data_IF_048525196905
#
_entry.id   IF_048525196905
#
_cell.length_a   1.000
_cell.length_b   1.000
_cell.length_c   1.000
_cell.angle_alpha   90.00
_cell.angle_beta   90.00
_cell.angle_gamma   90.00
#
_symmetry.space_group_name_H-M   'P 1'
#
loop_
_entity.id
_entity.type
_entity.pdbx_description
1 polymer ?
#
# COMPACT_ATOMS: atom_id res chain seq x y z
N UNK A 1 78.44 66.71 19.30
CA UNK A 1 79.51 65.56 20.01
C UNK A 1 78.41 64.59 20.35
N UNK A 2 78.88 63.52 19.64
CA UNK A 2 78.12 61.92 20.14
C UNK A 2 76.82 62.08 21.11
N UNK A 3 75.83 61.42 20.31
CA UNK A 3 75.07 59.78 20.49
C UNK A 3 74.04 59.94 19.86
N UNK A 4 74.14 58.49 18.99
CA UNK A 4 73.31 57.87 18.10
C UNK A 4 72.40 56.63 19.28
N UNK A 5 71.21 56.28 19.14
CA UNK A 5 70.66 55.50 19.70
C UNK A 5 70.02 54.49 18.78
N UNK A 6 70.24 53.63 18.15
CA UNK A 6 69.82 52.85 17.35
C UNK A 6 68.78 52.07 17.78
N UNK A 7 67.49 52.27 17.51
CA UNK A 7 66.10 51.72 17.74
C UNK A 7 66.07 49.99 17.07
N UNK A 8 67.02 48.94 18.19
CA UNK A 8 66.49 48.04 17.22
C UNK A 8 65.31 47.15 17.71
N UNK A 9 64.76 47.19 16.40
CA UNK A 9 63.37 46.36 16.19
C UNK A 9 63.29 44.73 16.57
N UNK A 10 63.20 44.40 17.83
CA UNK A 10 63.12 43.05 17.90
C UNK A 10 61.85 42.21 17.61
N UNK A 11 61.91 41.63 16.36
CA UNK A 11 60.78 40.78 15.29
C UNK A 11 60.90 39.52 15.97
N UNK A 12 59.86 39.55 17.25
CA UNK A 12 59.55 38.24 17.61
C UNK A 12 58.54 37.42 16.80
N UNK A 13 59.80 36.55 15.78
CA UNK A 13 59.13 35.15 15.11
C UNK A 13 58.65 34.11 16.24
N UNK A 14 57.38 34.24 15.96
CA UNK A 14 56.73 32.94 16.78
C UNK A 14 57.12 31.81 16.32
N UNK A 15 57.96 31.15 17.14
CA UNK A 15 58.06 29.90 16.65
C UNK A 15 57.34 28.65 16.72
N UNK A 16 56.34 28.50 15.62
CA UNK A 16 55.21 27.53 15.35
C UNK A 16 56.02 25.72 15.90
N UNK A 17 55.56 25.10 16.68
CA UNK A 17 56.28 24.11 17.01
C UNK A 17 55.73 23.05 15.82
N UNK A 18 56.48 22.88 14.66
CA UNK A 18 56.48 21.90 13.43
C UNK A 18 56.23 20.57 14.34
N UNK A 19 55.04 20.48 14.82
CA UNK A 19 54.83 18.62 14.84
C UNK A 19 54.64 17.72 13.76
N UNK A 20 55.28 16.71 13.96
CA UNK A 20 55.45 15.86 13.00
C UNK A 20 53.50 15.26 12.42
N UNK A 21 54.00 14.81 10.65
CA UNK A 21 52.45 14.55 10.68
C UNK A 21 52.25 13.42 10.96
N UNK A 22 50.69 12.98 11.32
CA UNK A 22 50.13 12.35 12.13
C UNK A 22 50.54 10.51 11.23
N UNK A 23 51.03 9.44 11.23
CA UNK A 23 51.04 9.13 11.01
C UNK A 23 49.58 8.08 10.25
N UNK A 24 50.11 7.71 8.63
CA UNK A 24 49.54 7.16 7.87
C UNK A 24 48.83 5.88 8.54
N UNK A 25 47.20 6.17 8.13
CA UNK A 25 46.82 4.58 8.36
C UNK A 25 47.85 2.82 7.60
N UNK A 26 47.39 2.25 7.92
CA UNK A 26 48.58 0.81 7.95
C UNK A 26 48.06 0.54 6.90
N UNK A 27 47.21 0.56 6.15
CA UNK A 27 46.09 -0.27 5.36
C UNK A 27 44.72 0.60 5.16
N UNK A 28 43.87 -0.08 4.04
CA UNK A 28 42.44 0.17 4.56
C UNK A 28 41.76 -1.13 3.61
N UNK A 29 40.90 -1.65 3.05
CA UNK A 29 39.92 -2.33 2.62
C UNK A 29 38.51 -1.67 2.18
N UNK A 30 38.17 -2.41 0.72
CA UNK A 30 36.26 -1.80 0.72
C UNK A 30 35.76 -2.65 0.59
N UNK A 31 34.30 -3.04 0.91
CA UNK A 31 33.75 -3.80 0.72
C UNK A 31 32.23 -3.52 0.46
N UNK A 32 31.57 -4.21 -0.15
CA UNK A 32 30.27 -3.70 -0.25
C UNK A 32 29.08 -4.31 0.97
N UNK A 33 28.13 -3.18 1.01
CA UNK A 33 27.47 -3.54 2.19
C UNK A 33 26.24 -4.26 2.53
N UNK A 34 26.57 -5.27 3.02
CA UNK A 34 25.18 -6.12 2.98
C UNK A 34 23.84 -5.74 3.52
N UNK A 35 22.81 -6.35 3.18
CA UNK A 35 21.98 -5.81 3.44
C UNK A 35 21.28 -4.41 3.30
N UNK A 36 21.53 -4.18 2.17
CA UNK A 36 21.28 -2.55 1.68
C UNK A 36 20.81 -2.50 -0.02
N UNK A 37 20.21 -1.39 -0.08
CA UNK A 37 19.51 -1.17 -1.66
C UNK A 37 20.68 -1.00 -2.86
N UNK A 38 22.40 -1.64 -2.38
CA UNK A 38 22.90 -1.47 -3.65
C UNK A 38 23.40 0.45 -3.23
N UNK A 39 23.63 1.07 -2.51
CA UNK A 39 23.60 2.46 -2.62
C UNK A 39 24.52 2.84 -1.62
N UNK A 40 25.07 1.47 -0.83
CA UNK A 40 26.38 2.39 0.58
C UNK A 40 27.44 1.16 0.06
N UNK A 41 28.74 1.54 0.57
CA UNK A 41 29.96 0.83 0.49
C UNK A 41 30.50 1.15 1.88
N UNK A 42 31.34 -0.07 2.58
CA UNK A 42 31.98 -0.17 3.52
C UNK A 42 33.83 -0.38 3.15
N UNK A 43 34.46 1.20 3.90
CA UNK A 43 35.70 1.69 3.83
C UNK A 43 36.13 1.39 5.34
N UNK A 44 36.78 0.06 5.32
CA UNK A 44 37.81 -0.58 6.71
C UNK A 44 38.82 -0.50 6.84
N UNK A 45 39.15 0.30 7.30
CA UNK A 45 40.91 1.55 7.89
C UNK A 45 41.19 0.72 8.84
N UNK A 46 42.48 -0.50 8.45
CA UNK A 46 43.45 -0.13 9.14
C UNK A 46 44.10 0.68 10.42
N UNK A 47 44.00 0.79 11.91
CA UNK A 47 44.10 1.80 12.59
C UNK A 47 46.15 1.65 12.68
N UNK A 48 46.39 2.58 12.83
CA UNK A 48 48.01 3.13 12.54
C UNK A 48 48.29 2.66 14.31
N UNK A 49 49.57 1.82 14.92
CA UNK A 49 49.97 1.35 15.95
C UNK A 49 49.87 3.05 17.03
N UNK A 50 49.26 3.12 17.24
CA UNK A 50 49.06 4.98 18.37
C UNK A 50 48.36 4.18 19.75
N UNK A 51 48.95 4.97 20.70
CA UNK A 51 48.00 5.25 21.67
C UNK A 51 46.72 5.74 21.68
N UNK A 52 45.78 5.22 22.89
CA UNK A 52 44.02 5.60 22.74
C UNK A 52 44.03 6.68 22.53
N UNK A 53 44.84 7.88 23.16
CA UNK A 53 44.53 9.20 23.31
C UNK A 53 45.12 10.18 22.16
N UNK A 54 46.00 9.45 21.47
CA UNK A 54 46.67 10.10 19.99
C UNK A 54 45.55 8.98 18.70
N UNK A 55 44.87 7.98 19.25
CA UNK A 55 43.46 7.88 18.26
C UNK A 55 42.53 8.99 18.27
N UNK A 56 41.90 8.85 19.53
CA UNK A 56 40.87 9.56 19.67
C UNK A 56 41.49 10.89 19.37
N UNK A 57 42.44 11.85 19.26
CA UNK A 57 43.13 12.86 18.72
C UNK A 57 43.18 13.24 17.00
N UNK A 58 43.31 11.63 16.63
CA UNK A 58 42.99 12.04 15.36
C UNK A 58 42.13 11.75 14.68
N UNK A 59 41.50 12.77 13.42
CA UNK A 59 40.30 12.20 12.58
C UNK A 59 41.24 11.42 10.77
N UNK A 60 40.51 10.16 10.44
CA UNK A 60 40.51 10.07 9.25
C UNK A 60 39.33 10.48 8.14
N UNK A 61 40.48 10.88 7.44
CA UNK A 61 39.34 11.32 5.90
C UNK A 61 39.40 10.55 5.00
N UNK A 62 38.27 9.76 4.38
CA UNK A 62 37.90 9.15 3.50
C UNK A 62 37.13 9.87 2.38
N UNK A 63 38.13 9.88 1.25
CA UNK A 63 37.47 10.65 -0.35
C UNK A 63 36.98 9.77 -1.19
N UNK A 64 36.51 10.01 -2.14
CA UNK A 64 35.50 9.44 -3.28
C UNK A 64 36.10 9.97 -4.62
N UNK A 65 36.22 9.36 -5.23
CA UNK A 65 36.12 9.42 -7.43
C UNK A 65 35.23 8.83 -7.72
N UNK A 66 34.57 8.98 -8.82
CA UNK A 66 33.92 8.25 -9.64
C UNK A 66 34.33 8.02 -10.99
N UNK A 67 35.33 8.90 -11.15
CA UNK A 67 36.40 8.95 -12.26
C UNK A 67 38.07 8.04 -11.96
N UNK A 68 38.72 7.25 -12.89
CA UNK A 68 39.93 6.53 -12.51
C UNK A 68 40.92 8.17 -13.11
N UNK A 69 41.22 8.66 -11.86
CA UNK A 69 42.17 9.62 -11.79
C UNK A 69 41.71 10.88 -11.59
N UNK A 70 40.14 11.27 -11.26
CA UNK A 70 39.53 12.40 -11.11
C UNK A 70 39.75 12.70 -10.09
N UNK A 71 38.60 13.82 -10.07
CA UNK A 71 38.62 15.01 -8.60
C UNK A 71 38.00 14.22 -7.44
N UNK A 72 38.70 13.72 -6.26
CA UNK A 72 38.48 13.63 -4.77
C UNK A 72 37.34 14.06 -4.07
N UNK A 73 36.09 14.38 -3.99
CA UNK A 73 35.40 14.55 -3.22
C UNK A 73 35.58 14.03 -1.14
N UNK A 74 35.56 15.05 -0.56
CA UNK A 74 35.33 14.28 1.15
C UNK A 74 34.01 13.58 1.22
N UNK A 75 34.06 12.50 1.46
CA UNK A 75 32.57 11.66 1.86
C UNK A 75 32.66 11.62 3.49
N UNK A 76 33.68 11.05 4.10
CA UNK A 76 33.69 11.16 5.56
C UNK A 76 34.94 11.50 6.02
N UNK A 77 34.52 12.05 6.97
CA UNK A 77 35.48 13.13 8.45
C UNK A 77 35.36 12.40 9.84
N UNK A 78 36.30 11.64 10.37
CA UNK A 78 35.35 11.22 11.59
C UNK A 78 37.06 10.36 12.45
N UNK A 79 36.47 10.54 13.91
CA UNK A 79 37.57 9.84 15.02
C UNK A 79 37.32 8.64 15.13
N UNK A 80 37.88 7.62 15.13
CA UNK A 80 37.51 6.01 15.53
C UNK A 80 36.90 6.23 17.04
N UNK A 81 35.78 5.42 16.98
CA UNK A 81 35.15 5.35 18.50
C UNK A 81 35.82 4.21 19.46
N UNK A 82 35.32 4.46 20.96
CA UNK A 82 36.34 3.26 21.33
C UNK A 82 36.34 1.93 21.38
N UNK A 83 35.14 1.21 20.42
CA UNK A 83 35.54 -0.26 19.86
C UNK A 83 36.18 0.01 18.76
N UNK A 84 36.22 0.30 18.50
CA UNK A 84 37.46 0.89 16.41
C UNK A 84 38.56 0.75 17.25
N UNK A 85 39.07 1.42 17.61
CA UNK A 85 40.39 1.65 18.26
C UNK A 85 40.53 0.47 19.50
N UNK A 86 40.08 -0.29 20.17
CA UNK A 86 40.28 -1.26 20.76
C UNK A 86 40.65 -2.81 19.71
N UNK A 87 39.68 -2.74 18.16
CA UNK A 87 39.98 -3.72 17.82
C UNK A 87 40.88 -3.51 16.24
N UNK A 88 41.62 -2.49 16.30
CA UNK A 88 42.28 -1.83 15.56
C UNK A 88 41.85 -1.54 14.07
N UNK A 89 40.91 -1.54 13.85
CA UNK A 89 39.71 -1.17 12.74
C UNK A 89 38.66 -0.58 12.87
N UNK A 90 38.87 0.61 11.91
CA UNK A 90 37.59 1.84 12.10
C UNK A 90 36.37 1.74 10.29
N UNK A 91 35.25 1.22 10.37
CA UNK A 91 34.90 1.17 9.36
C UNK A 91 33.67 2.65 9.17
N UNK A 92 34.11 2.68 8.07
CA UNK A 92 33.52 4.07 7.44
C UNK A 92 32.22 3.78 6.42
N UNK A 93 31.14 3.72 6.17
CA UNK A 93 30.39 3.98 6.21
C UNK A 93 29.66 4.71 5.22
N UNK A 94 29.99 4.83 3.88
CA UNK A 94 29.73 6.25 2.34
C UNK A 94 28.62 5.55 1.62
N UNK A 95 27.78 6.38 2.10
CA UNK A 95 26.23 6.29 1.51
C UNK A 95 26.24 7.15 0.51
N UNK A 96 25.22 6.96 -0.54
CA UNK A 96 24.65 7.85 -1.89
C UNK A 96 25.79 7.24 -2.60
N UNK A 97 25.78 6.19 -2.92
CA UNK A 97 26.49 5.44 -4.33
C UNK A 97 25.81 5.55 -5.39
N UNK A 98 25.79 5.42 -6.50
CA UNK A 98 25.09 5.12 -7.44
C UNK A 98 24.94 3.62 -8.58
N UNK A 99 24.34 3.32 -7.95
CA UNK A 99 24.20 1.69 -8.65
C UNK A 99 25.25 1.30 -9.90
N UNK A 100 25.86 0.27 -9.64
CA UNK A 100 26.61 -0.40 -11.00
C UNK A 100 28.25 0.67 -11.18
N UNK A 101 28.40 1.60 -10.59
CA UNK A 101 29.05 2.64 -10.83
C UNK A 101 30.36 2.28 -9.85
N UNK A 102 31.50 2.73 -10.75
CA UNK A 102 33.01 2.15 -10.03
C UNK A 102 33.28 3.62 -9.55
N UNK A 103 33.91 3.29 -7.82
CA UNK A 103 34.69 4.20 -7.23
C UNK A 103 35.67 3.89 -6.37
N UNK A 104 36.12 4.92 -6.64
CA UNK A 104 37.68 4.43 -6.03
C UNK A 104 38.06 5.62 -4.99
N UNK A 105 38.42 5.17 -3.53
CA UNK A 105 39.04 5.61 -2.56
C UNK A 105 40.20 5.79 -2.21
N UNK A 106 40.51 7.02 -1.58
CA UNK A 106 41.66 7.50 -0.59
C UNK A 106 41.87 7.72 0.37
N UNK A 107 42.39 7.16 1.45
CA UNK A 107 42.13 7.89 2.95
C UNK A 107 43.59 8.10 3.10
N UNK A 108 43.33 9.24 4.64
CA UNK A 108 44.43 9.94 5.05
C UNK A 108 44.11 10.29 6.63
N UNK A 109 45.02 10.14 7.58
CA UNK A 109 44.99 10.42 8.69
C UNK A 109 45.09 12.20 8.87
N UNK A 110 44.12 13.02 9.52
CA UNK A 110 44.68 14.51 9.89
C UNK A 110 44.56 14.35 11.33
N UNK A 111 45.35 15.60 11.63
CA UNK A 111 45.22 15.98 13.17
C UNK A 111 44.32 17.47 13.45
N UNK A 112 43.48 17.50 14.25
CA UNK A 112 42.87 18.54 13.86
C UNK A 112 43.75 19.53 14.70
N UNK A 113 43.27 21.08 14.11
CA UNK A 113 44.04 22.38 14.91
C UNK A 113 44.03 22.55 16.32
N UNK A 114 44.80 22.77 16.93
CA UNK A 114 44.48 23.25 18.32
C UNK A 114 45.00 24.30 18.67
N UNK A 115 44.13 25.57 19.10
CA UNK A 115 44.63 26.86 19.56
C UNK A 115 45.21 27.29 20.50
N UNK A 116 45.04 26.23 20.93
CA UNK A 116 45.66 26.29 22.76
C UNK A 116 47.06 25.87 23.32
N UNK A 117 47.45 24.80 21.97
CA UNK A 117 48.62 24.29 21.78
C UNK A 117 49.35 24.70 20.62
N UNK A 118 48.96 25.30 19.60
CA UNK A 118 49.66 26.69 18.81
C UNK A 118 49.70 24.98 17.61
N UNK A 119 48.85 24.31 17.51
CA UNK A 119 49.19 23.05 16.39
C UNK A 119 48.57 23.38 15.53
N UNK A 120 49.20 23.28 14.21
CA UNK A 120 47.96 23.49 12.61
C UNK A 120 47.41 22.62 12.40
N UNK A 121 46.82 22.50 11.38
CA UNK A 121 46.26 20.83 10.78
C UNK A 121 46.66 20.45 9.63
N UNK A 122 47.06 19.10 10.24
CA UNK A 122 48.00 18.51 9.11
C UNK A 122 47.62 17.17 8.59
N UNK A 123 47.74 16.83 7.26
CA UNK A 123 47.42 15.86 7.13
C UNK A 123 48.48 14.87 6.20
N UNK A 124 48.04 13.24 6.68
CA UNK A 124 49.20 12.12 5.93
C UNK A 124 49.60 12.53 4.39
N UNK A 125 50.40 11.83 4.21
CA UNK A 125 50.15 10.61 2.79
C UNK A 125 48.88 10.48 2.41
N UNK A 126 47.95 10.49 1.15
CA UNK A 126 46.83 9.82 0.70
C UNK A 126 47.21 8.10 0.56
N UNK A 127 46.58 7.16 1.22
CA UNK A 127 46.51 6.06 0.78
C UNK A 127 45.33 5.71 -0.08
N UNK A 128 45.81 5.39 -1.91
CA UNK A 128 45.18 5.14 -2.38
C UNK A 128 44.38 4.05 -3.01
N UNK A 129 43.10 3.41 -3.20
CA UNK A 129 42.92 2.35 -3.62
C UNK A 129 43.00 2.00 -4.95
N UNK A 130 44.31 0.58 -4.92
CA UNK A 130 44.80 -0.01 -6.61
C UNK A 130 43.28 -0.50 -7.27
N UNK A 131 42.38 -0.69 -6.74
CA UNK A 131 40.96 -1.09 -7.54
C UNK A 131 39.91 -0.52 -7.14
N UNK A 132 39.13 -0.42 -8.40
CA UNK A 132 37.32 0.12 -8.06
C UNK A 132 36.54 -0.78 -7.43
N UNK A 133 35.99 -0.37 -6.36
CA UNK A 133 34.90 -0.60 -5.64
C UNK A 133 33.39 -0.01 -6.34
N UNK A 134 32.42 -1.37 -6.23
CA UNK A 134 31.27 -1.69 -7.01
C UNK A 134 29.66 -1.30 -5.48
N UNK A 135 28.94 -0.68 -5.78
CA UNK A 135 27.59 -1.13 -4.67
C UNK A 135 26.70 -1.76 -5.40
N UNK A 136 26.46 -3.09 -5.20
CA UNK A 136 25.80 -4.38 -6.33
C UNK A 136 24.62 -4.70 -5.19
N UNK A 137 23.15 -4.90 -5.66
CA UNK A 137 22.47 -5.08 -4.91
C UNK A 137 22.37 -6.05 -4.22
N UNK A 138 22.36 -6.17 -2.93
CA UNK A 138 21.70 -7.12 -2.11
C UNK A 138 20.27 -7.81 -2.08
N UNK A 139 19.73 -9.04 -2.27
CA UNK A 139 19.07 -9.40 -2.53
C UNK A 139 17.83 -9.36 -1.68
N UNK A 140 18.15 -9.29 -0.28
CA UNK A 140 17.17 -8.53 1.11
C UNK A 140 17.71 -7.00 0.94
N UNK A 141 16.97 -6.29 1.48
CA UNK A 141 17.27 -4.88 2.03
C UNK A 141 16.50 -4.64 3.34
N UNK A 142 17.60 -4.78 4.37
CA UNK A 142 17.67 -4.60 5.78
C UNK A 142 16.68 -3.61 5.94
N UNK A 143 15.99 -2.02 5.42
CA UNK A 143 15.85 -1.15 5.62
C UNK A 143 14.30 -1.08 5.29
N UNK A 144 13.89 -2.18 4.78
CA UNK A 144 12.36 -2.32 4.17
C UNK A 144 11.96 -4.08 4.62
N UNK A 145 12.66 -4.47 6.02
CA UNK A 145 12.04 -5.75 6.32
C UNK A 145 10.75 -5.22 7.42
N UNK A 146 10.54 -4.57 7.16
CA UNK A 146 9.59 -3.62 8.47
C UNK A 146 8.15 -3.96 6.90
N UNK A 147 8.32 -4.44 5.88
CA UNK A 147 6.96 -4.08 5.05
C UNK A 147 6.94 -5.77 4.99
N UNK A 148 8.27 -6.44 4.74
CA UNK A 148 7.83 -8.03 5.14
C UNK A 148 7.04 -8.79 6.61
N UNK A 149 7.50 -7.76 7.58
CA UNK A 149 6.70 -8.04 8.90
C UNK A 149 5.45 -8.21 9.22
N UNK A 150 5.09 -6.51 8.27
CA UNK A 150 3.50 -5.81 7.96
C UNK A 150 2.79 -6.64 7.40
N UNK A 151 3.25 -6.89 5.71
CA UNK A 151 2.67 -7.81 4.95
C UNK A 151 2.39 -9.44 5.79
N UNK A 152 3.41 -9.93 6.00
CA UNK A 152 3.56 -11.46 7.05
C UNK A 152 2.52 -11.21 7.73
N UNK A 153 2.49 -10.32 8.84
CA UNK A 153 1.30 -10.03 9.76
C UNK A 153 -0.59 -10.14 9.12
N UNK A 154 -0.26 -9.18 8.36
CA UNK A 154 -1.45 -9.30 7.58
C UNK A 154 -1.98 -10.63 6.68
N UNK A 155 -1.46 -10.92 5.80
CA UNK A 155 -1.30 -12.61 5.63
C UNK A 155 -1.62 -13.45 7.08
N UNK A 156 -1.03 -13.59 7.71
CA UNK A 156 -1.32 -14.39 9.17
C UNK A 156 -2.66 -13.93 9.84
N UNK A 157 -3.04 -12.92 9.97
CA UNK A 157 -4.59 -12.56 10.11
C UNK A 157 -5.35 -13.11 9.54
N UNK A 158 -5.39 -13.16 8.34
CA UNK A 158 -6.23 -13.69 7.40
C UNK A 158 -6.51 -15.18 7.21
N UNK A 159 -5.44 -15.84 6.75
CA UNK A 159 -5.36 -17.03 7.19
C UNK A 159 -6.05 -17.76 8.89
N UNK A 160 -5.96 -17.28 10.26
CA UNK A 160 -6.31 -17.03 11.53
C UNK A 160 -7.29 -16.95 11.21
N UNK A 161 -7.86 -16.23 10.83
CA UNK A 161 -9.38 -15.45 11.43
C UNK A 161 -10.24 -16.68 9.57
N UNK A 162 -9.67 -17.35 8.76
CA UNK A 162 -10.58 -18.07 8.64
C UNK A 162 -10.13 -19.73 8.97
N UNK A 163 -9.12 -20.00 9.42
CA UNK A 163 -9.25 -21.19 10.46
C UNK A 163 -10.52 -21.17 11.00
N UNK A 164 -10.23 -19.98 12.30
CA UNK A 164 -11.34 -19.43 13.07
C UNK A 164 -12.80 -19.78 12.91
N UNK A 165 -13.22 -19.52 11.49
CA UNK A 165 -14.28 -19.31 11.19
C UNK A 165 -14.83 -20.80 10.85
N UNK A 166 -14.04 -21.88 10.01
CA UNK A 166 -13.79 -22.77 9.62
C UNK A 166 -14.06 -23.64 11.24
N UNK A 167 -13.38 -23.66 12.46
CA UNK A 167 -13.92 -24.22 13.51
C UNK A 167 -15.14 -23.74 13.99
N UNK A 168 -16.06 -23.10 13.47
CA UNK A 168 -16.99 -22.94 13.81
C UNK A 168 -17.18 -21.97 14.84
N UNK A 169 -16.49 -20.53 14.97
CA UNK A 169 -16.33 -19.31 16.15
C UNK A 169 -17.03 -18.55 15.25
N UNK A 170 -18.10 -18.06 16.20
CA UNK A 170 -18.58 -17.22 15.79
C UNK A 170 -18.11 -15.35 15.44
N UNK A 171 -17.46 -15.57 14.25
CA UNK A 171 -16.90 -13.93 13.93
C UNK A 171 -18.29 -12.79 13.76
N UNK A 172 -17.96 -11.65 14.64
CA UNK A 172 -18.48 -10.78 14.28
C UNK A 172 -18.19 -9.90 13.05
N UNK A 173 -18.69 -9.97 12.49
CA UNK A 173 -18.89 -8.59 11.13
C UNK A 173 -19.20 -7.63 11.26
N UNK A 174 -18.98 -6.35 11.20
CA UNK A 174 -19.45 -4.74 11.70
C UNK A 174 -20.98 -5.03 10.28
N UNK A 175 -21.68 -4.82 10.85
CA UNK A 175 -22.84 -4.20 10.09
C UNK A 175 -23.00 -3.55 8.77
N UNK A 176 -23.60 -4.07 8.02
CA UNK A 176 -23.46 -3.23 6.57
C UNK A 176 -24.43 -2.50 5.87
N UNK A 177 -24.53 -1.29 6.39
CA UNK A 177 -25.92 -0.72 6.17
C UNK A 177 -26.72 -0.81 5.20
N UNK A 178 -26.02 -1.20 4.08
CA UNK A 178 -27.12 -1.52 2.47
C UNK A 178 -27.60 -2.82 2.10
N UNK A 179 -27.41 -3.36 3.61
CA UNK A 179 -28.29 -4.78 3.56
C UNK A 179 -29.16 -4.25 4.58
N UNK A 180 -29.19 -3.54 5.85
CA UNK A 180 -30.54 -3.21 6.57
C UNK A 180 -31.64 -2.52 5.72
N UNK A 181 -30.75 -1.79 4.84
CA UNK A 181 -32.09 -0.88 4.04
C UNK A 181 -32.73 -1.82 2.79
N UNK A 182 -32.52 -3.16 2.63
CA UNK A 182 -33.13 -4.07 1.80
C UNK A 182 -34.66 -4.43 2.27
N UNK A 183 -34.36 -4.83 3.39
CA UNK A 183 -35.90 -4.77 4.32
C UNK A 183 -36.46 -3.79 4.42
N UNK A 184 -36.15 -2.51 5.01
CA UNK A 184 -36.91 -1.41 4.56
C UNK A 184 -37.47 -1.31 3.05
N UNK A 185 -36.67 -0.98 2.18
CA UNK A 185 -36.82 -1.12 0.76
C UNK A 185 -37.86 -1.97 0.16
N UNK A 186 -38.01 -3.55 0.99
CA UNK A 186 -39.11 -4.23 0.34
C UNK A 186 -40.18 -4.03 0.81
N UNK A 187 -39.92 -3.85 2.26
CA UNK A 187 -41.22 -3.57 3.30
C UNK A 187 -42.23 -2.30 2.54
N UNK A 188 -41.72 -1.32 2.22
CA UNK A 188 -42.42 -0.15 1.75
C UNK A 188 -42.51 -0.42 0.02
N UNK A 189 -42.26 -1.30 -0.14
CA UNK A 189 -42.53 -1.53 -1.92
C UNK A 189 -44.00 -2.77 -1.58
N UNK A 190 -44.20 -3.46 -0.81
CA UNK A 190 -45.37 -3.71 -0.33
C UNK A 190 -46.29 -3.01 0.46
N UNK A 191 -45.66 -2.06 1.03
CA UNK A 191 -46.96 -1.50 1.63
C UNK A 191 -47.88 -0.39 0.89
N UNK A 192 -46.85 0.36 -0.39
CA UNK A 192 -47.24 0.76 -1.34
C UNK A 192 -48.05 0.00 -2.61
N UNK A 193 -47.98 -1.15 -2.79
CA UNK A 193 -48.38 -2.34 -3.56
C UNK A 193 -47.99 -2.31 -5.19
N UNK A 194 -46.23 -1.74 -4.65
CA UNK A 194 -45.51 -1.53 -5.93
C UNK A 194 -44.36 -2.36 -6.24
N UNK A 195 -44.00 -3.26 -7.18
CA UNK A 195 -43.04 -3.89 -7.05
C UNK A 195 -41.84 -3.39 -7.02
N UNK A 196 -40.63 -4.35 -6.76
CA UNK A 196 -39.19 -4.35 -6.41
C UNK A 196 -38.85 -4.33 -7.87
N UNK A 197 -37.42 -3.66 -8.17
CA UNK A 197 -36.64 -3.86 -9.65
C UNK A 197 -35.31 -4.13 -8.75
N UNK A 198 -34.77 -5.46 -9.70
CA UNK A 198 -33.62 -5.83 -9.24
C UNK A 198 -32.72 -5.96 -10.60
N UNK A 199 -31.40 -5.17 -10.33
CA UNK A 199 -30.60 -4.85 -11.76
C UNK A 199 -29.18 -5.70 -11.08
N UNK A 200 -28.73 -6.45 -11.55
CA UNK A 200 -27.70 -7.08 -11.19
C UNK A 200 -26.44 -7.34 -12.39
N UNK A 201 -26.12 -5.80 -12.53
CA UNK A 201 -25.48 -5.48 -13.26
C UNK A 201 -25.72 -5.42 -15.03
N UNK A 202 -24.49 -5.58 -16.16
CA UNK A 202 -24.40 -5.43 -17.34
C UNK A 202 -23.24 -6.72 -17.73
N UNK A 203 -22.96 -7.29 -16.93
CA UNK A 203 -21.78 -8.21 -17.34
C UNK A 203 -22.40 -9.83 -16.61
N UNK A 204 -21.38 -10.64 -17.64
CA UNK A 204 -21.69 -12.09 -17.57
C UNK A 204 -21.43 -12.70 -16.20
N UNK A 205 -21.44 -13.80 -15.89
CA UNK A 205 -21.16 -14.90 -14.88
C UNK A 205 -19.51 -14.88 -14.69
N UNK A 206 -18.64 -14.47 -15.33
CA UNK A 206 -17.41 -14.53 -15.36
C UNK A 206 -16.90 -13.22 -14.39
N UNK A 207 -17.94 -12.40 -14.23
CA UNK A 207 -17.66 -11.11 -13.29
C UNK A 207 -17.81 -11.44 -11.86
N UNK A 208 -16.46 -11.34 -11.22
CA UNK A 208 -17.12 -11.19 -9.48
C UNK A 208 -18.47 -10.80 -8.89
N UNK A 209 -18.65 -9.61 -9.39
CA UNK A 209 -19.58 -8.21 -8.86
C UNK A 209 -20.72 -8.93 -9.06
N UNK A 210 -21.27 -10.12 -10.37
CA UNK A 210 -22.59 -10.13 -10.92
C UNK A 210 -22.68 -11.67 -10.19
N UNK A 211 -21.75 -12.51 -9.41
CA UNK A 211 -22.04 -13.48 -8.83
C UNK A 211 -22.08 -13.05 -7.24
N UNK A 212 -21.45 -11.62 -6.58
CA UNK A 212 -22.22 -11.36 -5.47
C UNK A 212 -23.36 -10.68 -5.32
N UNK A 213 -23.79 -10.25 -6.74
CA UNK A 213 -25.02 -8.68 -6.89
C UNK A 213 -25.80 -10.60 -7.11
N UNK A 214 -25.93 -11.17 -7.39
CA UNK A 214 -27.17 -13.14 -7.32
C UNK A 214 -26.89 -13.45 -5.94
N UNK A 215 -25.70 -13.44 -5.32
CA UNK A 215 -26.02 -13.59 -4.30
C UNK A 215 -26.76 -12.90 -3.20
N UNK A 216 -26.81 -11.38 -3.44
CA UNK A 216 -27.74 -10.42 -2.89
C UNK A 216 -29.19 -10.67 -3.13
N UNK A 217 -29.48 -11.12 -4.90
CA UNK A 217 -30.65 -11.08 -5.04
C UNK A 217 -31.66 -12.20 -4.55
N UNK A 218 -30.62 -13.40 -4.22
CA UNK A 218 -31.55 -14.57 -3.16
C UNK A 218 -31.79 -14.18 -1.61
N UNK A 219 -31.05 -13.17 -0.76
CA UNK A 219 -31.94 -12.19 0.16
C UNK A 219 -32.69 -11.46 -0.02
N UNK A 220 -32.57 -10.39 -1.11
CA UNK A 220 -33.91 -9.76 -1.66
C UNK A 220 -35.03 -10.17 -1.98
N UNK A 221 -35.00 -11.78 -2.69
CA UNK A 221 -36.47 -12.91 -3.11
C UNK A 221 -36.82 -13.47 -1.75
N UNK A 222 -35.89 -13.84 -0.78
CA UNK A 222 -36.44 -14.30 0.14
C UNK A 222 -37.38 -13.13 1.24
N UNK A 223 -36.95 -11.98 1.57
CA UNK A 223 -37.65 -10.85 1.31
C UNK A 223 -38.57 -10.68 1.03
N UNK A 224 -38.72 -10.87 -0.61
CA UNK A 224 -40.12 -9.92 -1.45
C UNK A 224 -40.95 -11.58 -1.59
N UNK A 225 -40.96 -12.53 -1.20
CA UNK A 225 -41.76 -14.14 -0.96
C UNK A 225 -42.15 -13.98 0.68
N UNK A 226 -41.37 -13.71 1.13
CA UNK A 226 -42.18 -13.25 2.73
C UNK A 226 -43.12 -12.03 2.91
N UNK A 227 -42.79 -10.89 2.49
CA UNK A 227 -43.74 -9.80 1.96
C UNK A 227 -44.77 -9.39 1.18
N UNK A 228 -44.63 -11.18 0.13
CA UNK A 228 -45.66 -10.85 -0.51
C UNK A 228 -45.74 -9.92 -1.83
N UNK A 229 -44.28 -9.18 -2.12
CA UNK A 229 -44.01 -8.04 -2.81
C UNK A 229 -43.52 -8.99 -3.76
N UNK A 230 -43.90 -8.38 -5.18
CA UNK A 230 -43.59 -8.79 -6.37
C UNK A 230 -42.29 -8.05 -6.92
N UNK A 231 -41.31 -9.07 -7.31
CA UNK A 231 -40.26 -8.80 -7.74
C UNK A 231 -39.39 -8.84 -9.15
N UNK A 232 -39.38 -7.87 -10.06
CA UNK A 232 -39.31 -8.26 -11.60
C UNK A 232 -37.42 -7.97 -11.76
N UNK A 233 -37.03 -8.98 -12.04
CA UNK A 233 -35.82 -9.12 -12.67
C UNK A 233 -34.87 -8.85 -14.06
N UNK A 234 -34.82 -8.04 -14.78
CA UNK A 234 -34.64 -8.61 -16.14
C UNK A 234 -33.07 -8.32 -16.21
N UNK A 235 -32.34 -8.99 -16.83
CA UNK A 235 -31.13 -9.34 -17.62
C UNK A 235 -30.54 -8.50 -18.51
N UNK A 236 -29.22 -8.29 -18.52
CA UNK A 236 -28.40 -8.36 -20.09
C UNK A 236 -28.13 -9.37 -20.60
N UNK A 237 -27.98 -10.40 -19.74
CA UNK A 237 -27.08 -11.64 -20.30
C UNK A 237 -28.03 -12.67 -19.73
N UNK A 238 -27.92 -13.80 -20.91
CA UNK A 238 -28.88 -14.98 -20.58
C UNK A 238 -28.16 -15.62 -19.76
N UNK A 239 -27.31 -16.25 -19.40
CA UNK A 239 -26.76 -17.23 -18.41
C UNK A 239 -26.82 -16.36 -17.07
N UNK A 240 -27.27 -15.14 -16.78
CA UNK A 240 -26.89 -14.40 -15.31
C UNK A 240 -28.68 -14.37 -15.53
N UNK A 241 -29.66 -14.44 -16.32
CA UNK A 241 -30.96 -15.00 -16.32
C UNK A 241 -31.24 -16.50 -15.62
N UNK A 242 -30.39 -17.16 -16.28
CA UNK A 242 -30.60 -18.61 -16.04
C UNK A 242 -30.69 -18.83 -14.14
N UNK A 243 -29.54 -18.10 -13.52
CA UNK A 243 -28.89 -18.22 -12.25
C UNK A 243 -29.54 -17.40 -11.66
N UNK A 244 -29.91 -16.39 -12.30
CA UNK A 244 -31.01 -15.49 -11.35
C UNK A 244 -32.55 -16.48 -11.08
N UNK A 245 -32.75 -17.15 -11.80
CA UNK A 245 -33.90 -17.81 -11.52
C UNK A 245 -34.16 -19.00 -10.98
N UNK A 246 -32.79 -19.57 -10.96
CA UNK A 246 -32.55 -20.53 -9.86
C UNK A 246 -32.07 -20.30 -8.22
N UNK A 247 -31.92 -19.24 -8.31
CA UNK A 247 -31.63 -18.13 -7.30
C UNK A 247 -32.76 -17.63 -6.63
N UNK A 248 -33.46 -17.11 -7.38
CA UNK A 248 -35.04 -16.56 -7.05
C UNK A 248 -35.67 -17.82 -6.75
N UNK A 249 -35.67 -18.57 -6.98
CA UNK A 249 -36.90 -20.03 -7.26
C UNK A 249 -36.39 -20.80 -5.96
N UNK A 250 -35.00 -21.01 -5.48
CA UNK A 250 -34.69 -21.56 -4.19
C UNK A 250 -34.97 -20.38 -2.83
N UNK A 251 -34.79 -19.23 -2.83
CA UNK A 251 -35.43 -18.61 -1.89
C UNK A 251 -36.46 -18.02 -1.77
N UNK A 252 -37.51 -18.37 -2.70
CA UNK A 252 -38.80 -18.44 -2.29
C UNK A 252 -39.30 -19.71 -1.78
N UNK A 253 -38.53 -21.52 -2.49
CA UNK A 253 -38.75 -22.58 -1.64
C UNK A 253 -38.17 -22.33 0.08
N UNK A 254 -37.17 -21.23 0.08
CA UNK A 254 -36.74 -21.29 1.68
C UNK A 254 -37.42 -20.38 2.29
N UNK A 255 -38.36 -19.53 1.77
CA UNK A 255 -39.45 -18.87 2.49
C UNK A 255 -40.55 -19.49 2.39
N UNK A 256 -40.71 -20.78 2.04
CA UNK A 256 -42.12 -21.97 2.34
C UNK A 256 -43.23 -20.92 1.44
N UNK A 257 -42.67 -20.35 0.22
CA UNK A 257 -43.51 -19.44 -0.86
C UNK A 257 -43.61 -20.21 -2.05
N UNK A 258 -43.11 -21.13 -2.57
CA UNK A 258 -42.61 -21.73 -3.68
C UNK A 258 -43.82 -21.58 -4.76
N UNK A 259 -45.06 -21.61 -4.27
CA UNK A 259 -46.44 -21.19 -5.47
C UNK A 259 -46.06 -19.57 -5.94
N UNK A 260 -46.12 -18.57 -5.06
CA UNK A 260 -45.47 -17.68 -5.73
C UNK A 260 -44.61 -17.03 -6.79
N UNK A 261 -43.39 -18.03 -7.01
CA UNK A 261 -43.02 -17.96 -7.70
C UNK A 261 -43.09 -18.05 -8.88
N UNK A 262 -42.94 -17.11 -9.73
CA UNK A 262 -42.94 -16.66 -11.03
C UNK A 262 -41.58 -16.01 -11.78
N UNK A 263 -41.35 -17.68 -12.91
CA UNK A 263 -39.99 -17.31 -13.67
C UNK A 263 -40.24 -16.38 -14.76
N UNK A 264 -41.39 -15.78 -15.11
CA UNK A 264 -41.39 -14.64 -16.08
C UNK A 264 -41.20 -13.24 -15.46
N UNK A 265 -41.31 -12.81 -14.27
CA UNK A 265 -40.57 -11.63 -13.59
C UNK A 265 -38.79 -11.72 -13.57
N UNK A 266 -38.09 -13.16 -14.29
CA UNK A 266 -36.37 -12.86 -14.25
C UNK A 266 -36.62 -13.10 -15.80
N UNK A 267 -36.27 -12.36 -17.06
CA UNK A 267 -36.36 -12.75 -18.47
C UNK A 267 -34.53 -11.72 -18.65
N UNK A 268 -34.51 -12.61 -19.76
CA UNK A 268 -33.54 -11.44 -20.58
C UNK A 268 -33.72 -10.41 -21.61
N UNK A 269 -33.21 -9.56 -22.05
CA UNK A 269 -33.82 -8.18 -22.75
C UNK A 269 -33.05 -8.57 -23.58
N UNK A 270 -31.41 -8.41 -23.49
CA UNK A 270 -30.53 -7.94 -24.69
C UNK A 270 -29.22 -7.69 -24.18
N UNK A 271 -28.41 -8.51 -24.82
CA UNK A 271 -26.62 -8.25 -24.39
C UNK A 271 -26.59 -6.76 -24.89
N UNK A 272 -26.91 -5.68 -25.89
CA UNK A 272 -26.71 -4.73 -26.36
C UNK A 272 -26.85 -3.14 -25.10
N UNK A 273 -25.77 -2.88 -24.11
CA UNK A 273 -25.70 -2.12 -22.78
C UNK A 273 -27.18 -1.16 -23.16
N UNK A 274 -26.72 -0.12 -23.96
CA UNK A 274 -28.07 0.92 -23.87
C UNK A 274 -29.40 0.87 -24.46
N UNK A 275 -29.52 -0.26 -25.45
CA UNK A 275 -31.08 -0.95 -25.61
C UNK A 275 -31.45 -1.77 -24.19
N UNK A 276 -30.46 -2.60 -23.28
CA UNK A 276 -30.99 -2.70 -22.33
C UNK A 276 -31.07 -1.70 -21.18
N UNK A 277 -31.04 -0.87 -21.20
CA UNK A 277 -31.32 0.50 -20.22
C UNK A 277 -32.12 0.93 -20.54
N UNK A 278 -32.54 1.69 -22.05
CA UNK A 278 -33.91 2.01 -22.69
C UNK A 278 -35.11 0.93 -22.19
N UNK A 279 -34.64 -0.75 -21.85
CA UNK A 279 -35.45 -1.06 -21.72
C UNK A 279 -35.63 -0.70 -20.23
N UNK A 280 -35.44 -0.95 -19.37
CA UNK A 280 -35.19 -0.88 -17.76
C UNK A 280 -35.75 0.40 -17.86
N UNK A 281 -35.31 1.66 -17.73
CA UNK A 281 -35.75 2.52 -17.81
C UNK A 281 -37.10 3.07 -17.94
N UNK A 282 -37.36 2.63 -18.94
CA UNK A 282 -39.07 2.01 -19.95
C UNK A 282 -39.95 1.19 -18.84
N UNK A 283 -39.24 0.37 -18.17
CA UNK A 283 -40.33 -0.33 -17.63
C UNK A 283 -40.56 0.84 -15.89
N UNK A 284 -39.29 1.16 -15.54
CA UNK A 284 -39.07 1.94 -14.52
C UNK A 284 -40.36 2.92 -14.76
N UNK A 285 -40.58 3.64 -15.69
CA UNK A 285 -41.78 4.85 -15.49
C UNK A 285 -42.78 4.44 -16.25
N UNK A 286 -43.22 3.06 -16.95
CA UNK A 286 -44.56 2.79 -16.91
C UNK A 286 -44.98 1.88 -15.21
N UNK A 287 -44.18 1.26 -14.35
CA UNK A 287 -44.70 0.23 -13.55
C UNK A 287 -44.45 1.01 -12.47
N UNK A 288 -43.32 1.81 -12.37
CA UNK A 288 -43.51 2.61 -11.22
C UNK A 288 -42.95 1.91 -9.77
N UNK A 289 -41.21 0.95 -10.17
CA UNK A 289 -41.16 0.38 -8.93
C UNK A 289 -41.14 1.14 -7.82
N UNK A 290 -41.20 0.73 -6.79
CA UNK A 290 -41.25 1.15 -5.31
C UNK A 290 -39.75 1.06 -4.54
N UNK A 291 -39.32 0.22 -4.81
CA UNK A 291 -37.37 0.04 -4.67
C UNK A 291 -36.55 -0.21 -5.64
N UNK A 292 -35.52 0.07 -5.94
CA UNK A 292 -34.22 -0.82 -7.03
C UNK A 292 -33.47 -0.83 -6.43
N UNK A 293 -32.83 -2.01 -6.39
CA UNK A 293 -31.68 -2.76 -6.87
C UNK A 293 -30.87 -2.59 -7.76
N UNK A 294 -29.70 -1.91 -7.55
CA UNK A 294 -28.62 -2.07 -8.56
C UNK A 294 -27.30 -2.68 -7.91
N UNK A 295 -26.98 -4.02 -7.95
CA UNK A 295 -26.02 -4.61 -6.89
C UNK A 295 -25.64 -5.59 -8.35
N UNK A 296 -24.09 -5.22 -8.95
CA UNK A 296 -23.37 -6.08 -9.89
C UNK A 296 -22.38 -5.13 -10.41
N UNK A 297 -21.86 -5.55 -11.31
CA UNK A 297 -20.91 -4.28 -12.59
C UNK A 297 -21.63 -2.92 -13.68
N UNK A 298 -21.58 -1.46 -13.07
CA UNK A 298 -22.18 -1.27 -14.21
C UNK A 298 -20.90 -0.18 -14.71
N UNK A 299 -21.66 0.21 -15.83
CA UNK A 299 -20.46 1.37 -16.43
C UNK A 299 -21.55 2.61 -16.82
N UNK A 300 -21.06 3.39 -17.33
CA UNK A 300 -22.11 4.41 -17.84
C UNK A 300 -23.96 4.52 -17.41
N UNK A 301 -23.82 3.53 -17.81
CA UNK A 301 -25.64 3.46 -17.32
C UNK A 301 -26.03 3.62 -15.74
N UNK A 302 -25.28 3.44 -15.09
CA UNK A 302 -25.52 3.76 -13.68
C UNK A 302 -26.05 4.81 -13.33
N UNK A 303 -25.72 6.02 -14.09
CA UNK A 303 -26.34 7.28 -13.68
C UNK A 303 -27.61 7.21 -14.37
N UNK A 304 -27.76 6.91 -15.08
CA UNK A 304 -29.42 7.02 -16.29
C UNK A 304 -30.22 5.97 -14.83
N UNK A 305 -29.87 4.88 -15.26
CA UNK A 305 -30.57 3.74 -13.79
C UNK A 305 -31.01 4.97 -13.00
N UNK A 306 -30.43 5.10 -11.85
CA UNK A 306 -30.26 5.85 -10.90
C UNK A 306 -31.05 7.55 -10.49
N UNK A 307 -30.90 7.93 -11.82
CA UNK A 307 -31.84 9.11 -12.06
C UNK A 307 -33.12 8.93 -12.30
N UNK A 308 -33.52 8.13 -13.37
CA UNK A 308 -34.74 7.13 -13.65
C UNK A 308 -35.29 6.87 -12.36
N UNK A 309 -34.59 6.44 -11.49
CA UNK A 309 -35.46 5.31 -9.90
C UNK A 309 -35.49 7.18 -9.24
N UNK A 310 -34.73 7.94 -9.34
CA UNK A 310 -35.18 8.93 -8.28
C UNK A 310 -36.26 9.47 -8.80
N UNK A 311 -36.24 9.63 -10.19
CA UNK A 311 -37.71 10.48 -10.51
C UNK A 311 -38.96 10.13 -10.33
N UNK A 312 -39.02 8.80 -10.41
CA UNK A 312 -40.40 7.40 -9.93
C UNK A 312 -40.21 7.68 -8.25
N UNK A 313 -39.28 7.94 -7.59
CA UNK A 313 -39.16 7.98 -6.14
C UNK A 313 -39.45 6.95 -5.25
N UNK A 314 -38.66 6.03 -6.15
CA UNK A 314 -37.91 4.50 -5.95
C UNK A 314 -36.86 4.92 -4.59
N UNK A 315 -36.85 4.13 -3.94
CA UNK A 315 -35.74 4.03 -2.89
C UNK A 315 -34.56 3.10 -3.61
N UNK A 316 -33.35 3.16 -3.74
CA UNK A 316 -32.55 3.30 -4.41
C UNK A 316 -31.16 2.63 -3.30
N UNK A 317 -31.12 1.26 -3.59
CA UNK A 317 -30.17 0.45 -2.90
C UNK A 317 -29.28 -0.14 -3.85
N UNK A 318 -27.76 0.83 -3.97
CA UNK A 318 -26.71 0.37 -5.11
C UNK A 318 -25.26 -0.37 -4.30
N UNK A 319 -24.72 -1.11 -4.96
CA UNK A 319 -23.61 -1.68 -4.98
C UNK A 319 -22.96 -2.12 -6.33
N UNK A 320 -21.68 -1.64 -6.06
CA UNK A 320 -20.54 -2.06 -7.27
C UNK A 320 -19.00 -1.60 -6.76
N UNK A 321 -18.58 -2.36 -7.33
CA UNK A 321 -16.51 -2.67 -7.08
C UNK A 321 -16.06 -1.67 -7.89
N UNK A 322 -17.33 -0.70 -9.36
CA UNK A 322 -16.41 -0.47 -10.22
C UNK A 322 -16.10 1.67 -9.98
N UNK A 323 -14.71 1.69 -9.49
CA UNK A 323 -14.67 2.72 -9.01
C UNK A 323 -14.98 4.43 -10.01
N UNK A 324 -15.19 4.03 -11.19
CA UNK A 324 -15.63 4.82 -11.70
C UNK A 324 -17.09 5.30 -11.90
N UNK A 325 -17.95 4.48 -11.25
CA UNK A 325 -19.14 4.89 -10.89
C UNK A 325 -20.16 4.96 -9.80
N UNK A 326 -18.95 4.69 -8.78
CA UNK A 326 -19.35 4.79 -7.21
C UNK A 326 -20.07 6.31 -7.36
N UNK A 327 -19.33 7.51 -7.68
CA UNK A 327 -20.06 8.84 -7.16
C UNK A 327 -21.07 8.82 -8.17
N UNK A 328 -21.50 8.50 -8.95
CA UNK A 328 -23.05 8.26 -9.70
C UNK A 328 -24.00 8.03 -8.62
N UNK A 329 -23.59 6.54 -8.09
CA UNK A 329 -24.28 5.50 -7.03
C UNK A 329 -24.18 6.63 -5.93
N UNK A 330 -23.09 6.73 -5.17
CA UNK A 330 -23.38 7.47 -3.91
C UNK A 330 -24.26 8.85 -4.34
N UNK A 331 -24.27 9.84 -5.40
CA UNK A 331 -24.82 10.99 -5.26
C UNK A 331 -26.63 11.05 -5.65
N UNK A 332 -26.66 9.63 -6.02
CA UNK A 332 -28.10 9.60 -6.53
C UNK A 332 -29.09 8.50 -5.82
N UNK A 333 -28.31 7.37 -4.87
CA UNK A 333 -29.22 6.81 -4.72
C UNK A 333 -28.75 6.91 -2.82
N UNK A 334 -30.16 5.86 -1.98
CA UNK A 334 -30.44 6.57 -0.57
C UNK A 334 -29.15 5.55 -0.28
N UNK A 335 -28.51 4.35 -0.14
CA UNK A 335 -27.73 3.38 0.20
C UNK A 335 -26.72 3.04 -1.23
N UNK A 336 -25.69 3.13 -0.64
CA UNK A 336 -24.63 2.14 -1.70
C UNK A 336 -24.07 2.35 -1.15
N UNK A 337 -23.38 0.57 -1.82
CA UNK A 337 -22.34 -0.13 -0.59
C UNK A 337 -21.23 -0.20 -2.07
N UNK A 338 -19.80 0.48 -1.32
CA UNK A 338 -18.62 0.91 -1.85
C UNK A 338 -17.54 -0.24 -1.89
N UNK A 339 -17.50 -0.42 -3.10
CA UNK A 339 -15.68 -1.29 -3.53
C UNK A 339 -16.51 -3.02 -2.75
N UNK A 340 -15.47 -2.96 -1.46
CA UNK A 340 -14.83 -4.25 -1.14
C UNK A 340 -16.38 -4.62 -0.05
N UNK A 341 -17.02 -3.21 0.33
CA UNK A 341 -18.26 -3.40 0.80
C UNK A 341 -19.56 -4.54 0.89
N UNK A 342 -19.53 -4.39 -0.98
CA UNK A 342 -20.32 -4.49 -1.68
C UNK A 342 -19.53 -6.54 -1.79
N UNK A 343 -18.95 -6.77 -2.04
CA UNK A 343 -18.29 -8.31 -1.90
C UNK A 343 -18.82 -8.67 -0.35
N UNK A 344 -18.22 -7.69 1.36
CA UNK A 344 -18.48 -8.09 2.80
C UNK A 344 -19.91 -8.38 3.09
N UNK A 345 -20.85 -7.70 1.82
CA UNK A 345 -22.15 -8.03 2.15
C UNK A 345 -22.80 -9.43 1.11
N UNK A 346 -22.21 -9.56 0.01
CA UNK A 346 -22.23 -10.90 -0.34
C UNK A 346 -21.59 -12.39 0.21
N UNK A 347 -20.86 -12.15 0.97
CA UNK A 347 -19.98 -13.05 1.91
C UNK A 347 -21.08 -13.21 2.96
N UNK A 348 -21.52 -12.05 3.90
CA UNK A 348 -22.34 -12.06 5.10
C UNK A 348 -23.33 -12.66 4.85
N UNK A 349 -23.68 -12.31 3.87
CA UNK A 349 -25.41 -13.40 3.15
C UNK A 349 -25.26 -14.49 2.88
N UNK A 350 -23.73 -14.82 2.29
CA UNK A 350 -23.51 -16.57 1.52
C UNK A 350 -23.55 -17.30 2.92
N UNK A 351 -23.03 -16.70 4.36
CA UNK A 351 -22.69 -17.38 5.33
C UNK A 351 -21.47 -18.51 4.77
N UNK A 352 -20.60 -18.17 4.05
CA UNK A 352 -19.40 -18.73 3.90
C UNK A 352 -18.34 -18.99 4.96
N UNK A 353 -18.39 -19.52 5.95
CA UNK A 353 -16.93 -19.08 6.56
C UNK A 353 -15.46 -18.95 6.47
N UNK A 354 -15.39 -19.30 5.04
CA UNK A 354 -13.62 -18.81 4.49
C UNK A 354 -14.23 -17.50 4.06
N UNK A 355 -15.55 -16.96 3.41
CA UNK A 355 -15.40 -15.41 3.04
C UNK A 355 -15.45 -14.69 4.15
N UNK A 356 -16.15 -15.41 5.10
CA UNK A 356 -16.59 -14.23 6.65
C UNK A 356 -15.16 -14.23 7.48
N UNK A 357 -14.28 -15.12 7.42
CA UNK A 357 -12.98 -15.09 8.21
C UNK A 357 -11.97 -14.52 7.11
N UNK A 358 -12.04 -14.24 5.93
CA UNK A 358 -11.00 -13.41 5.61
C UNK A 358 -11.59 -12.19 5.17
N UNK A 359 -12.83 -11.87 5.89
CA UNK A 359 -13.34 -10.21 5.61
C UNK A 359 -12.73 -9.65 7.18
N UNK A 360 -13.04 -10.72 7.97
CA UNK A 360 -12.35 -10.42 9.54
C UNK A 360 -11.21 -10.36 9.66
N UNK A 361 -10.53 -11.31 8.77
CA UNK A 361 -8.51 -11.25 8.85
C UNK A 361 -8.47 -9.63 8.22
N UNK A 362 -8.71 -9.27 7.09
CA UNK A 362 -8.69 -7.75 6.46
C UNK A 362 -8.84 -6.48 7.06
N UNK A 363 -10.16 -6.42 7.87
CA UNK A 363 -10.79 -5.75 8.60
C UNK A 363 -9.54 -5.61 10.04
N UNK A 364 -9.42 -6.33 11.03
CA UNK A 364 -8.58 -6.65 11.61
C UNK A 364 -6.69 -6.17 10.70
N UNK A 365 -6.62 -6.63 9.78
CA UNK A 365 -4.86 -6.39 8.97
C UNK A 365 -4.95 -4.65 9.11
N UNK A 366 -6.28 -4.21 8.56
CA UNK A 366 -5.97 -2.25 8.40
C UNK A 366 -6.10 -1.81 9.74
#
# INVERSE_FOLDING_TARGET
MFRAILFTALTLVSSVVLAAPPPMPEGFTIRDKSFDGGKALEVVIDLPNLSDEELQATLFIVQRCGEEGGLFEEVLVRAPDYWERKHGEMIATVENCVRGESYWFRVASRRPANAELKIQEETSAFLTSPEFARSDRSWLDGSRLWIGVIGGAVCLSVVVFILLARAGWPLKVRPIAGLEAVEEAVGRATEMGRPCLFVPGILDMNEMQTIAGLTILGHVAERAAEYDCELETPTSRSLVMTAARETVQAAYLTAGRPDAYNEDSIYYVTDEQFAYVSHVTGLMVREKPAACFYLGAFYAESLILAETGNSIGAIQVAGTAQPSQLPFFVAACDYTLIGEEFFAASAYLAKDPDQLGSLKGQDFGK
#
